data_IF_877983193909
#
_entry.id   IF_877983193909
#
_cell.length_a   1.000
_cell.length_b   1.000
_cell.length_c   1.000
_cell.angle_alpha   90.00
_cell.angle_beta   90.00
_cell.angle_gamma   90.00
#
_symmetry.space_group_name_H-M   'P 1'
#
loop_
_entity.id
_entity.type
_entity.pdbx_description
1 polymer ?
#
# COMPACT_ATOMS: atom_id res chain seq x y z
N UNK A 1 14.97 -17.25 6.35
CA UNK A 1 14.26 -16.99 5.40
C UNK A 1 13.94 -15.47 5.72
N UNK A 2 13.51 -14.67 4.79
CA UNK A 2 13.30 -12.86 4.72
C UNK A 2 11.75 -13.38 4.93
N UNK A 3 11.33 -12.01 5.25
CA UNK A 3 10.19 -11.78 5.65
C UNK A 3 9.09 -11.86 4.20
N UNK A 4 9.69 -11.35 2.79
CA UNK A 4 9.41 -11.54 1.70
C UNK A 4 9.15 -13.07 1.52
N UNK A 5 9.92 -13.47 1.63
CA UNK A 5 9.88 -15.06 1.53
C UNK A 5 8.56 -15.50 1.97
N UNK A 6 8.69 -15.10 2.92
CA UNK A 6 7.40 -15.83 4.07
C UNK A 6 5.86 -15.71 3.24
N UNK A 7 5.68 -14.17 2.86
CA UNK A 7 4.76 -14.08 2.70
C UNK A 7 4.66 -14.04 1.03
N UNK A 8 5.28 -14.31 0.52
CA UNK A 8 5.12 -14.98 -1.02
C UNK A 8 5.02 -16.61 -0.84
N UNK A 9 5.23 -16.90 -0.47
CA UNK A 9 5.13 -18.30 0.43
C UNK A 9 3.79 -18.56 0.52
N UNK A 10 3.43 -18.36 1.53
CA UNK A 10 1.69 -18.03 1.98
C UNK A 10 0.91 -18.46 1.41
N UNK A 11 1.23 -16.98 0.24
CA UNK A 11 0.45 -16.67 -1.20
C UNK A 11 0.45 -18.24 -1.90
N UNK A 12 1.20 -18.61 -2.46
CA UNK A 12 1.66 -19.77 -2.82
C UNK A 12 0.62 -20.94 -2.28
N UNK A 13 1.22 -21.24 -0.89
CA UNK A 13 0.38 -22.47 -0.53
C UNK A 13 -0.98 -22.30 -0.53
N UNK A 14 -1.49 -21.24 -0.38
CA UNK A 14 -3.14 -20.31 -0.47
C UNK A 14 -3.48 -21.00 -1.98
N UNK A 15 -2.94 -20.19 -2.88
CA UNK A 15 -3.12 -20.55 -4.87
C UNK A 15 -3.25 -22.14 -4.94
N UNK A 16 -2.03 -23.06 -4.30
CA UNK A 16 -2.29 -24.09 -4.48
C UNK A 16 -3.51 -25.80 -3.97
N UNK A 17 -3.23 -24.39 -2.62
CA UNK A 17 -4.67 -24.91 -1.60
C UNK A 17 -5.66 -24.76 -3.14
N UNK A 18 -6.39 -23.93 -2.89
CA UNK A 18 -7.18 -23.53 -3.92
C UNK A 18 -7.47 -24.37 -5.53
N UNK A 19 -6.20 -24.75 -5.73
CA UNK A 19 -5.92 -25.49 -6.94
C UNK A 19 -6.63 -26.88 -6.74
N UNK A 20 -6.40 -27.37 -5.66
CA UNK A 20 -6.25 -28.82 -5.27
C UNK A 20 -7.40 -29.15 -5.07
N UNK A 21 -8.59 -27.41 -4.19
CA UNK A 21 -9.73 -27.84 -4.19
C UNK A 21 -11.04 -28.89 -5.72
N UNK A 22 -9.94 -28.16 -6.56
CA UNK A 22 -10.92 -28.48 -7.96
C UNK A 22 -10.32 -29.46 -8.65
N UNK A 23 -9.65 -30.19 -7.76
CA UNK A 23 -9.10 -31.21 -8.60
C UNK A 23 -9.43 -32.71 -7.75
N UNK A 24 -10.38 -33.49 -8.05
CA UNK A 24 -11.01 -34.42 -7.27
C UNK A 24 -10.02 -35.53 -7.94
N UNK A 25 -9.27 -35.40 -9.06
CA UNK A 25 -8.72 -36.55 -9.22
C UNK A 25 -6.62 -36.63 -9.47
N UNK A 26 -5.90 -37.38 -9.38
CA UNK A 26 -4.55 -37.08 -9.98
C UNK A 26 -4.05 -36.16 -10.63
N UNK A 27 -3.71 -34.89 -9.90
CA UNK A 27 -3.13 -33.94 -11.06
C UNK A 27 -1.98 -34.42 -12.26
N UNK A 28 -2.61 -34.27 -13.37
CA UNK A 28 -1.60 -34.25 -14.74
C UNK A 28 -1.01 -33.08 -14.78
N UNK A 29 0.26 -33.42 -15.82
CA UNK A 29 1.04 -32.13 -16.08
C UNK A 29 0.01 -31.37 -17.36
N UNK A 30 -0.88 -31.69 -17.85
CA UNK A 30 -1.79 -30.85 -18.41
C UNK A 30 -2.98 -29.74 -17.61
N UNK A 31 -2.49 -30.19 -16.54
CA UNK A 31 -3.53 -29.15 -15.56
C UNK A 31 -2.60 -28.07 -14.64
N UNK A 32 -1.22 -28.25 -14.98
CA UNK A 32 -0.66 -27.36 -14.88
C UNK A 32 -0.87 -25.37 -15.25
N UNK A 33 -1.39 -25.15 -16.40
CA UNK A 33 -1.57 -23.86 -16.67
C UNK A 33 -2.69 -23.46 -15.56
N UNK A 34 -3.76 -24.40 -15.76
CA UNK A 34 -4.57 -23.95 -14.15
C UNK A 34 -4.35 -23.60 -13.31
N UNK A 35 -3.39 -24.80 -12.67
CA UNK A 35 -3.26 -24.67 -11.48
C UNK A 35 -1.94 -23.22 -11.74
N UNK A 36 -1.55 -22.82 -12.39
CA UNK A 36 -0.37 -21.57 -12.39
C UNK A 36 -1.29 -20.24 -12.54
N UNK A 37 -2.59 -20.38 -13.48
CA UNK A 37 -3.50 -19.22 -13.13
C UNK A 37 -4.03 -18.80 -11.73
N UNK A 38 -4.34 -20.00 -10.75
CA UNK A 38 -4.64 -19.82 -9.33
C UNK A 38 -3.97 -19.75 -8.78
N UNK A 39 -2.60 -19.81 -8.70
CA UNK A 39 -1.37 -19.54 -7.97
C UNK A 39 -1.13 -18.18 -8.22
N UNK A 40 -0.84 -17.98 -9.67
CA UNK A 40 -0.65 -16.29 -9.85
C UNK A 40 -1.81 -15.52 -9.65
N UNK A 41 -3.23 -15.75 -9.64
CA UNK A 41 -4.17 -14.93 -9.36
C UNK A 41 -4.14 -14.83 -7.31
N UNK A 42 -3.01 -14.99 -6.23
CA UNK A 42 -3.41 -15.39 -5.21
C UNK A 42 -2.04 -14.59 -4.99
N UNK A 43 -0.35 -14.86 -5.98
CA UNK A 43 0.50 -14.11 -5.61
C UNK A 43 1.19 -12.93 -6.76
N UNK A 44 0.21 -12.79 -7.43
CA UNK A 44 0.42 -11.29 -8.35
C UNK A 44 -0.02 -10.16 -7.44
N UNK A 45 -1.01 -10.19 -6.72
CA UNK A 45 -1.24 -8.92 -5.65
C UNK A 45 -0.41 -8.42 -4.58
N UNK A 46 -0.24 -10.06 -4.03
CA UNK A 46 0.98 -9.71 -2.70
C UNK A 46 2.26 -9.22 -3.44
N UNK A 47 3.07 -9.79 -4.69
CA UNK A 47 4.32 -9.46 -4.82
C UNK A 47 3.80 -7.95 -5.25
N UNK A 48 2.93 -7.48 -6.23
CA UNK A 48 2.73 -6.19 -6.48
C UNK A 48 2.93 -4.80 -4.82
N UNK A 49 2.26 -5.46 -3.57
CA UNK A 49 2.27 -4.93 -2.83
C UNK A 49 3.47 -4.98 -2.11
N UNK A 50 4.19 -5.53 -2.36
CA UNK A 50 5.55 -6.09 -1.43
C UNK A 50 6.78 -5.13 -2.48
N UNK A 51 6.82 -4.89 -3.65
CA UNK A 51 7.44 -4.20 -4.64
C UNK A 51 6.57 -2.63 -4.93
N UNK A 52 5.61 -2.43 -4.22
CA UNK A 52 4.93 -1.16 -4.24
C UNK A 52 4.52 -1.02 -5.66
N UNK A 53 4.12 -1.92 -6.31
CA UNK A 53 3.66 -1.79 -7.71
C UNK A 53 2.07 -1.65 -7.99
N UNK A 54 2.06 -2.05 -7.03
CA UNK A 54 -0.30 -1.68 -7.03
C UNK A 54 -0.61 -0.46 -7.66
N UNK A 55 -1.13 -0.43 -8.21
CA UNK A 55 -1.61 1.22 -8.78
C UNK A 55 -2.35 1.92 -7.54
N UNK A 56 -1.97 3.17 -7.67
CA UNK A 56 -1.89 4.32 -6.57
C UNK A 56 -3.52 4.78 -6.11
N UNK A 57 -4.49 4.00 -6.28
CA UNK A 57 -5.88 4.25 -5.81
C UNK A 57 -5.88 2.85 -5.18
N UNK A 58 -5.35 1.88 -5.09
CA UNK A 58 -5.53 0.62 -4.47
C UNK A 58 -4.14 0.74 -3.36
N UNK A 59 -3.44 1.05 -3.53
CA UNK A 59 -2.75 1.30 -2.01
C UNK A 59 -2.51 2.14 -1.22
N UNK A 60 -2.96 1.23 -0.33
CA UNK A 60 -3.45 1.85 1.50
C UNK A 60 -2.76 3.21 1.88
N UNK A 61 -1.15 3.12 1.39
CA UNK A 61 -0.04 4.02 1.84
C UNK A 61 -0.49 5.27 1.09
N UNK A 62 -0.77 5.01 -0.34
CA UNK A 62 -1.34 6.48 -0.96
C UNK A 62 -2.47 6.93 -0.41
N UNK A 63 -3.52 6.22 -0.61
CA UNK A 63 -4.99 6.47 -0.20
C UNK A 63 -5.04 7.03 1.07
N UNK A 64 -4.05 6.57 2.29
CA UNK A 64 -3.83 7.05 3.27
C UNK A 64 -3.41 8.64 3.54
N UNK A 65 -2.37 8.76 2.58
CA UNK A 65 -1.64 10.10 2.74
C UNK A 65 -2.63 10.83 1.63
N UNK A 66 -3.53 10.68 1.15
CA UNK A 66 -4.48 11.52 0.53
C UNK A 66 -5.30 12.16 1.45
N UNK A 67 -6.02 11.44 2.39
CA UNK A 67 -7.00 11.42 3.40
C UNK A 67 -5.99 12.68 4.51
N UNK A 68 -5.25 12.08 4.89
CA UNK A 68 -4.26 12.78 6.10
C UNK A 68 -3.77 14.27 5.01
N UNK A 69 -3.55 14.64 4.07
CA UNK A 69 -3.28 15.76 3.55
C UNK A 69 -4.54 16.30 3.19
N UNK A 70 -5.58 16.16 2.81
CA UNK A 70 -7.20 16.24 2.77
C UNK A 70 -7.59 17.10 3.97
N UNK A 71 -7.48 16.31 5.37
CA UNK A 71 -7.56 16.43 7.08
C UNK A 71 -7.41 17.81 7.58
N UNK A 72 -5.92 17.90 6.95
CA UNK A 72 -5.06 19.24 7.09
C UNK A 72 -5.98 20.28 6.73
N UNK A 73 -6.43 20.69 5.44
CA UNK A 73 -6.79 21.82 4.50
C UNK A 73 -8.61 21.99 5.29
N UNK A 74 -8.95 20.78 5.67
CA UNK A 74 -10.60 20.51 5.65
C UNK A 74 -10.87 21.65 7.28
N UNK A 75 -9.71 21.83 8.61
CA UNK A 75 -10.03 22.40 9.83
C UNK A 75 -10.28 23.72 9.84
N UNK A 76 -9.33 24.47 8.48
CA UNK A 76 -9.46 26.15 8.45
C UNK A 76 -10.57 26.37 7.85
N UNK A 77 -11.34 25.68 6.92
CA UNK A 77 -11.87 26.05 5.63
C UNK A 77 -13.72 26.20 6.53
N UNK A 78 -13.81 25.42 7.54
CA UNK A 78 -15.11 25.19 8.39
C UNK A 78 -15.13 26.67 9.25
N UNK A 79 -14.08 28.09 8.97
CA UNK A 79 -15.12 29.43 9.32
C UNK A 79 -14.45 29.79 10.69
N UNK A 80 -13.27 29.56 10.58
CA UNK A 80 -12.61 30.23 12.08
C UNK A 80 -11.68 31.39 11.97
N UNK A 81 -11.24 32.34 12.42
CA UNK A 81 -10.78 33.79 12.14
C UNK A 81 -9.83 33.55 13.24
N UNK A 82 -8.34 33.89 13.49
CA UNK A 82 -7.23 34.05 14.17
C UNK A 82 -6.50 35.11 14.71
N UNK A 83 -5.92 35.70 16.31
CA UNK A 83 -5.28 35.95 16.75
C UNK A 83 -5.15 35.87 18.09
N UNK A 84 -3.83 35.81 18.68
CA UNK A 84 -3.48 34.33 19.79
C UNK A 84 -3.67 33.11 19.25
N UNK A 85 -4.97 32.79 18.96
CA UNK A 85 -5.22 32.08 17.63
C UNK A 85 -4.98 32.31 16.45
N UNK A 86 -3.70 33.17 16.35
CA UNK A 86 -2.64 33.04 15.61
C UNK A 86 -1.93 32.11 15.77
N UNK A 87 -1.13 31.62 16.77
CA UNK A 87 -0.40 30.78 17.17
C UNK A 87 -0.85 29.00 17.14
N UNK A 88 -2.65 29.03 17.11
CA UNK A 88 -2.90 28.03 16.36
C UNK A 88 -2.92 28.10 14.82
N UNK A 89 -2.98 28.91 14.26
CA UNK A 89 -2.29 28.85 12.80
C UNK A 89 -1.15 28.67 12.75
N UNK A 90 -0.04 28.98 13.28
CA UNK A 90 1.40 28.20 13.12
C UNK A 90 1.44 27.07 13.26
N UNK A 91 0.94 26.74 14.44
CA UNK A 91 0.88 25.13 14.77
C UNK A 91 0.07 24.40 13.76
N UNK A 92 -1.15 24.99 12.91
CA UNK A 92 -1.40 24.29 12.30
C UNK A 92 -1.04 24.28 10.49
N UNK A 93 -0.11 25.52 10.21
CA UNK A 93 0.47 25.41 9.31
C UNK A 93 1.87 24.79 9.45
N UNK A 94 2.42 24.57 10.98
CA UNK A 94 3.74 23.60 10.63
C UNK A 94 3.40 22.22 11.08
N UNK A 95 1.99 21.83 11.11
CA UNK A 95 1.56 20.36 11.68
C UNK A 95 1.44 20.20 10.49
N UNK A 96 0.74 21.08 9.48
CA UNK A 96 -0.18 20.85 8.25
C UNK A 96 0.65 20.29 7.42
N UNK A 97 1.64 21.59 7.32
CA UNK A 97 2.79 21.49 6.45
C UNK A 97 4.18 19.98 6.76
N UNK A 98 3.93 20.24 7.88
CA UNK A 98 4.84 18.38 8.58
C UNK A 98 4.39 17.82 8.01
N UNK A 99 2.79 17.38 8.19
CA UNK A 99 2.27 15.91 7.54
C UNK A 99 2.15 16.31 6.03
N UNK A 100 1.51 17.45 5.75
CA UNK A 100 1.83 17.09 4.21
C UNK A 100 3.52 16.90 3.32
N UNK A 101 4.54 17.56 4.04
CA UNK A 101 5.61 17.18 3.82
C UNK A 101 5.93 15.85 3.98
N UNK A 102 5.44 14.86 5.22
CA UNK A 102 5.74 13.56 5.54
C UNK A 102 4.74 12.92 5.01
N UNK A 103 3.49 13.31 4.23
CA UNK A 103 2.87 12.62 3.47
C UNK A 103 3.33 12.70 1.73
N UNK A 104 3.57 13.40 1.21
CA UNK A 104 4.48 13.84 0.30
C UNK A 104 5.92 13.14 0.06
N UNK A 105 7.04 13.18 1.22
CA UNK A 105 8.07 12.28 1.65
C UNK A 105 7.76 10.72 1.26
N UNK A 106 6.66 10.64 1.92
CA UNK A 106 5.93 8.92 1.58
C UNK A 106 5.66 8.79 0.80
N UNK A 107 4.41 9.69 -0.55
CA UNK A 107 4.78 9.25 -1.49
C UNK A 107 5.64 9.19 -2.08
N UNK A 108 6.69 9.91 -2.43
CA UNK A 108 8.19 10.53 -3.12
C UNK A 108 8.70 9.17 -2.82
N UNK A 109 8.57 8.43 -1.13
CA UNK A 109 9.65 7.18 -1.74
C UNK A 109 8.66 5.78 -1.97
N UNK A 110 6.93 6.30 -2.00
CA UNK A 110 6.89 5.09 -2.85
C UNK A 110 7.12 4.92 -4.25
N UNK A 111 6.88 6.11 -5.04
CA UNK A 111 6.46 6.59 -6.64
C UNK A 111 7.94 6.95 -7.31
N UNK A 112 9.09 7.38 -6.77
CA UNK A 112 10.47 7.81 -7.06
C UNK A 112 11.19 7.33 -6.41
N UNK A 113 11.59 7.08 -5.09
CA UNK A 113 12.66 6.57 -4.49
C UNK A 113 12.68 4.85 -5.05
N UNK A 114 13.97 4.42 -5.62
CA UNK A 114 14.18 2.88 -5.79
C UNK A 114 15.38 2.26 -4.81
N UNK A 115 15.73 2.86 -3.63
CA UNK A 115 16.75 2.45 -2.57
C UNK A 115 15.83 2.70 -1.12
N UNK A 116 16.58 1.94 -0.10
CA UNK A 116 16.52 2.21 1.16
C UNK A 116 16.48 3.34 1.45
N UNK A 117 16.10 4.53 2.95
CA UNK A 117 16.53 5.21 3.29
C UNK A 117 17.76 4.90 3.96
N UNK A 118 18.96 5.86 3.30
CA UNK A 118 20.49 5.66 3.81
C UNK A 118 21.09 4.55 3.36
N UNK A 119 21.17 4.61 1.94
CA UNK A 119 21.51 3.43 1.04
C UNK A 119 21.76 3.55 -0.25
#
# INVERSE_FOLDING_TARGET
>A
MSAVENVVRAAVQKGAAKAAEEFTTKMSPADVPQVTSKVLAEVAPVVAHVTNSEPWYQSRVTVGNYVAMASVVIGPIIGHSFSPEEQGLITAVVTGAGVMAGAAFSLYGRWVAKKPLGQ
#
